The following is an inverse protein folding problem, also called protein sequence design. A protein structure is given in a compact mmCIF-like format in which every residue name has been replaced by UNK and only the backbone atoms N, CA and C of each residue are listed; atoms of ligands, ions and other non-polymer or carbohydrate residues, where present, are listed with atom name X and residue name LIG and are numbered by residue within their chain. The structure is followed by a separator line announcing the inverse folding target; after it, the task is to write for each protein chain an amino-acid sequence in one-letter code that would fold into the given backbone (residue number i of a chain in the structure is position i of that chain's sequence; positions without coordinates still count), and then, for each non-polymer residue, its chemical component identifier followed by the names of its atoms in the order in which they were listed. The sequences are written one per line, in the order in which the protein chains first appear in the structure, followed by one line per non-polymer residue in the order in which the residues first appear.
data_IF_446052436055
#
_entry.id   IF_446052436055
#
_cell.length_a   1.000
_cell.length_b   1.000
_cell.length_c   1.000
_cell.angle_alpha   90.00
_cell.angle_beta   90.00
_cell.angle_gamma   90.00
#
_symmetry.space_group_name_H-M   'P 1'
#
loop_
_entity.id
_entity.type
_entity.pdbx_description
1 polymer ?
#
# COMPACT_ATOMS: atom_id res chain seq x y z
N UNK A 1 -0.81 3.43 -14.55
CA UNK A 1 -0.60 2.19 -14.26
C UNK A 1 0.72 1.81 -14.59
N UNK A 2 0.94 0.66 -12.99
CA UNK A 2 2.70 0.01 -13.45
C UNK A 2 3.18 -0.54 -14.59
N UNK A 3 3.90 -1.03 -15.09
CA UNK A 3 4.73 -2.09 -15.93
C UNK A 3 4.52 -3.17 -15.05
N UNK A 4 5.08 -3.37 -15.01
CA UNK A 4 5.15 -5.01 -14.04
C UNK A 4 4.48 -4.67 -12.59
N UNK A 5 3.69 -5.51 -11.77
CA UNK A 5 3.44 -5.57 -10.69
C UNK A 5 4.47 -7.15 -9.66
N UNK A 6 4.78 -6.57 -8.37
CA UNK A 6 5.89 -7.48 -7.55
C UNK A 6 5.15 -8.07 -6.81
N UNK A 7 5.06 -9.15 -6.04
CA UNK A 7 4.74 -9.31 -4.42
C UNK A 7 5.76 -10.66 -4.12
N UNK A 8 5.65 -10.78 -2.53
CA UNK A 8 6.00 -12.25 -2.72
C UNK A 8 5.09 -13.38 -2.93
N UNK A 9 5.96 -14.80 -3.15
CA UNK A 9 4.84 -15.75 -3.32
C UNK A 9 4.01 -16.04 -2.22
N UNK A 10 2.15 -16.11 -2.58
CA UNK A 10 1.49 -16.48 -2.03
C UNK A 10 0.05 -16.13 -2.42
N UNK A 11 -0.93 -16.61 -2.69
CA UNK A 11 -2.35 -17.49 -3.40
C UNK A 11 -3.26 -15.73 -3.48
N UNK A 12 -3.00 -14.95 -2.31
CA UNK A 12 -3.62 -13.47 -1.88
C UNK A 12 -3.07 -12.50 -2.71
N UNK A 13 -2.26 -12.97 -3.59
CA UNK A 13 -1.55 -11.53 -4.64
C UNK A 13 -2.44 -12.52 -5.85
N UNK A 14 -2.93 -13.35 -5.58
CA UNK A 14 -2.78 -13.83 -7.03
C UNK A 14 -4.51 -13.14 -7.94
N UNK A 15 -5.14 -12.03 -7.25
CA UNK A 15 -6.13 -11.25 -7.77
C UNK A 15 -5.54 -10.19 -8.17
N UNK A 16 -4.92 -9.63 -7.37
CA UNK A 16 -3.76 -8.47 -8.23
C UNK A 16 -2.88 -8.85 -9.82
N UNK A 17 -2.53 -10.07 -9.16
CA UNK A 17 -1.68 -10.29 -10.64
C UNK A 17 -2.37 -10.46 -11.68
N UNK A 18 -3.60 -11.22 -11.81
CA UNK A 18 -4.98 -11.67 -12.89
C UNK A 18 -5.32 -10.02 -13.03
N UNK A 19 -5.30 -9.29 -12.48
CA UNK A 19 -6.29 -7.88 -12.71
C UNK A 19 -5.04 -6.93 -13.31
N UNK A 20 -3.97 -6.88 -12.78
CA UNK A 20 -2.89 -6.26 -13.58
C UNK A 20 -2.72 -6.98 -14.54
N UNK A 21 -2.32 -8.34 -15.15
CA UNK A 21 -2.22 -8.85 -16.48
C UNK A 21 -3.44 -8.80 -17.03
N UNK A 22 -4.33 -8.62 -16.90
CA UNK A 22 -5.62 -8.39 -17.59
C UNK A 22 -5.56 -6.45 -17.93
N UNK A 23 -5.63 -5.87 -17.39
CA UNK A 23 -5.42 -4.81 -17.99
C UNK A 23 -4.79 -4.85 -18.86
N UNK A 24 -3.85 -5.21 -18.66
CA UNK A 24 -2.14 -4.91 -19.82
C UNK A 24 -2.41 -5.81 -20.47
N UNK A 25 -3.24 -6.79 -20.84
CA UNK A 25 -3.69 -7.06 -22.46
C UNK A 25 -4.48 -6.25 -22.71
N UNK A 26 -5.47 -6.03 -22.79
CA UNK A 26 -6.42 -4.97 -23.05
C UNK A 26 -5.87 -3.59 -23.77
N UNK A 27 -5.27 -3.11 -22.88
CA UNK A 27 -4.30 -1.82 -23.69
C UNK A 27 -3.01 -2.22 -24.53
N UNK A 28 -2.83 -3.50 -24.12
CA UNK A 28 -1.52 -3.76 -25.53
C UNK A 28 -1.65 -5.11 -25.83
N UNK A 29 -2.05 -5.41 -27.17
CA UNK A 29 -2.05 -6.95 -27.32
C UNK A 29 -0.59 -7.37 -27.54
N UNK A 30 -0.06 -6.98 -27.81
CA UNK A 30 1.53 -8.03 -28.19
C UNK A 30 1.92 -8.80 -26.96
N UNK A 31 1.29 -8.59 -25.64
CA UNK A 31 1.17 -8.63 -24.35
C UNK A 31 0.48 -9.74 -24.37
N UNK A 32 -0.49 -10.15 -24.94
CA UNK A 32 -1.07 -11.72 -24.78
C UNK A 32 0.02 -12.56 -24.87
N UNK A 33 -0.79 -13.46 -23.68
CA UNK A 33 -0.42 -15.11 -23.30
C UNK A 33 1.26 -14.79 -22.19
N UNK A 34 1.74 -13.50 -21.75
CA UNK A 34 2.71 -13.52 -20.83
C UNK A 34 1.83 -12.56 -19.76
N UNK A 35 2.67 -13.42 -18.54
CA UNK A 35 1.96 -12.69 -17.00
C UNK A 35 2.68 -11.20 -16.68
N UNK A 36 1.97 -10.02 -16.56
CA UNK A 36 2.40 -9.35 -15.37
C UNK A 36 2.93 -8.70 -14.52
N UNK A 37 3.50 -9.77 -14.04
CA UNK A 37 3.75 -10.07 -12.13
C UNK A 37 4.78 -10.79 -12.31
N UNK A 38 5.32 -10.14 -11.25
CA UNK A 38 6.70 -10.95 -11.08
C UNK A 38 6.86 -11.41 -9.70
N UNK A 39 6.82 -12.49 -9.24
CA UNK A 39 6.71 -13.58 -7.67
C UNK A 39 8.36 -13.31 -7.53
N UNK A 40 8.64 -12.56 -6.39
CA UNK A 40 10.01 -12.89 -5.90
C UNK A 40 10.39 -13.53 -4.72
N UNK A 41 11.23 -14.48 -5.07
CA UNK A 41 11.69 -15.71 -4.28
C UNK A 41 12.62 -15.38 -2.97
N UNK A 42 13.49 -14.03 -3.23
CA UNK A 42 14.15 -13.95 -2.36
C UNK A 42 13.66 -13.27 -1.09
N UNK A 43 14.50 -12.95 0.15
CA UNK A 43 13.97 -11.79 1.07
C UNK A 43 14.94 -11.04 1.21
N UNK A 44 14.25 -10.29 -0.50
CA UNK A 44 14.66 -9.01 0.00
C UNK A 44 13.47 -8.05 0.07
N UNK A 45 13.39 -7.19 0.69
CA UNK A 45 12.71 -6.27 0.83
C UNK A 45 11.76 -5.16 -0.07
N UNK A 46 11.13 -5.86 -0.87
CA UNK A 46 10.36 -5.55 -1.74
C UNK A 46 9.75 -4.22 -1.57
N UNK A 47 9.50 -3.21 -2.61
CA UNK A 47 8.50 -1.89 -2.40
C UNK A 47 7.43 -1.92 -1.29
N UNK A 48 7.03 -2.73 -1.49
CA UNK A 48 5.18 -3.28 -0.84
C UNK A 48 5.47 -3.14 0.48
N UNK A 49 6.53 -4.48 0.85
CA UNK A 49 6.93 -4.44 2.58
C UNK A 49 7.43 -3.68 3.19
N UNK A 50 8.52 -2.37 2.35
CA UNK A 50 8.70 -1.28 2.82
C UNK A 50 7.74 -0.41 3.00
N UNK A 51 6.32 -0.56 2.50
CA UNK A 51 5.40 0.25 2.32
C UNK A 51 4.59 -0.05 3.86
N UNK A 52 4.79 -1.49 3.82
CA UNK A 52 4.28 -2.11 5.28
C UNK A 52 4.37 -1.78 6.50
N UNK A 53 5.73 -1.82 6.61
CA UNK A 53 6.73 -1.47 7.52
C UNK A 53 6.51 0.04 7.94
N UNK A 54 6.35 1.13 6.95
CA UNK A 54 5.89 2.54 7.32
C UNK A 54 4.61 2.14 7.80
N UNK A 55 3.32 1.81 7.52
CA UNK A 55 2.21 1.72 7.82
C UNK A 55 1.82 1.24 9.21
N UNK A 56 3.04 0.25 9.68
CA UNK A 56 3.06 -0.65 10.47
C UNK A 56 3.40 0.58 11.81
N UNK A 57 4.26 1.65 11.69
CA UNK A 57 5.63 2.17 12.53
C UNK A 57 4.54 3.83 12.46
N UNK A 58 3.60 4.26 12.18
CA UNK A 58 3.28 5.37 11.21
C UNK A 58 1.72 5.50 11.90
N UNK A 59 0.75 4.19 11.79
CA UNK A 59 -0.32 4.28 11.35
C UNK A 59 -0.74 3.63 11.86
N UNK A 60 -0.58 2.48 12.45
CA UNK A 60 -1.17 1.26 13.20
C UNK A 60 -1.24 1.46 15.07
N UNK A 61 0.06 2.32 15.55
CA UNK A 61 -0.17 2.24 17.17
C UNK A 61 -1.20 3.02 17.64
N UNK A 62 -1.54 4.52 16.78
CA UNK A 62 -2.64 5.19 17.14
C UNK A 62 -4.03 4.32 16.76
N UNK A 63 -4.09 3.40 15.90
CA UNK A 63 -5.22 2.58 15.92
C UNK A 63 -5.40 1.54 17.28
N UNK A 64 -4.16 1.20 17.47
CA UNK A 64 -4.57 0.33 18.48
C UNK A 64 -5.21 0.78 19.68
N UNK A 65 -4.18 1.92 19.90
CA UNK A 65 -4.55 2.54 21.43
C UNK A 65 -5.39 2.63 21.55
N UNK A 66 -6.43 3.17 20.64
CA UNK A 66 -8.19 3.45 20.18
C UNK A 66 -8.57 1.91 20.78
N UNK A 67 -8.28 0.70 20.27
CA UNK A 67 -8.98 -0.36 20.14
C UNK A 67 -8.87 -1.12 21.41
N UNK A 68 -7.77 -0.50 22.04
CA UNK A 68 -7.36 -0.92 23.89
C UNK A 68 -8.21 -0.51 24.10
N UNK A 69 -9.03 0.91 24.28
CA UNK A 69 -10.14 1.06 25.25
C UNK A 69 -10.84 0.30 25.34
N UNK A 70 -11.24 -0.22 24.35
CA UNK A 70 -12.53 -0.98 24.39
C UNK A 70 -12.17 -2.37 24.86
N UNK A 71 -10.84 -2.99 24.80
CA UNK A 71 -10.61 -3.90 25.55
C UNK A 71 -10.56 -3.66 27.28
N UNK A 72 -9.94 -3.06 27.42
CA UNK A 72 -9.70 -2.32 28.57
C UNK A 72 -10.65 -2.41 29.60
N UNK A 73 -11.78 -1.67 28.96
CA UNK A 73 -12.57 -0.84 30.02
C UNK A 73 -13.44 -2.54 29.90
N UNK A 74 -13.83 -3.36 29.00
CA UNK A 74 -14.66 -4.10 28.92
C UNK A 74 -15.77 -4.70 28.04
N UNK A 75 -15.40 -3.56 27.08
CA UNK A 75 -16.96 -3.07 26.08
C UNK A 75 -17.02 -4.19 25.38
N UNK A 76 -15.72 -4.92 24.50
CA UNK A 76 -15.78 -6.25 23.79
C UNK A 76 -14.93 -7.12 23.92
N UNK A 77 -15.95 -8.67 23.18
CA UNK A 77 -15.39 -9.23 23.81
C UNK A 77 -15.44 -9.93 22.52
N UNK A 78 -14.20 -10.91 22.31
CA UNK A 78 -14.55 -11.67 20.41
C UNK A 78 -15.10 -12.74 20.11
N UNK A 79 -15.13 -13.48 21.87
CA UNK A 79 -16.14 -14.45 21.91
C UNK A 79 -17.33 -14.39 22.05
N UNK A 80 -17.88 -13.55 22.04
CA UNK A 80 -19.31 -13.04 21.84
C UNK A 80 -19.70 -12.83 20.36
N UNK A 81 -20.21 -13.75 20.16
CA UNK A 81 -20.61 -13.48 18.31
C UNK A 81 -21.44 -11.87 17.92
N UNK A 82 -22.61 -11.97 18.80
CA UNK A 82 -22.89 -10.27 18.49
C UNK A 82 -22.15 -8.88 18.56
N UNK A 83 -21.34 -9.19 19.45
CA UNK A 83 -20.20 -8.41 19.74
C UNK A 83 -19.28 -7.86 18.52
N UNK A 84 -18.42 -9.34 18.58
CA UNK A 84 -17.66 -9.77 17.06
C UNK A 84 -18.12 -9.06 15.65
N UNK A 85 -19.68 -9.26 15.90
CA UNK A 85 -20.60 -8.76 14.40
C UNK A 85 -20.64 -7.42 14.81
N UNK A 86 -21.29 -6.48 15.41
CA UNK A 86 -21.12 -5.39 15.74
C UNK A 86 -19.99 -4.73 15.73
N UNK A 87 -18.48 -4.97 16.21
CA UNK A 87 -17.17 -4.53 16.31
C UNK A 87 -16.71 -4.44 14.83
N UNK A 88 -16.86 -5.64 13.81
CA UNK A 88 -16.73 -5.67 12.64
C UNK A 88 -17.09 -4.30 11.93
N UNK A 89 -18.58 -4.65 11.76
CA UNK A 89 -19.86 -3.48 11.38
C UNK A 89 -19.20 -2.32 11.07
N UNK A 90 -18.56 -1.97 12.67
CA UNK A 90 -18.35 -0.36 13.03
C UNK A 90 -17.54 -0.10 12.70
N UNK A 91 -16.32 -1.08 13.10
CA UNK A 91 -14.96 -0.88 13.17
C UNK A 91 -13.71 -0.92 11.32
N UNK A 92 -14.51 -2.16 10.44
CA UNK A 92 -13.74 -2.35 9.03
C UNK A 92 -14.48 -1.46 8.17
N UNK A 93 -15.29 -0.62 8.18
CA UNK A 93 -15.30 0.86 7.34
C UNK A 93 -14.90 2.02 7.66
N UNK A 94 -14.47 1.76 9.25
CA UNK A 94 -13.79 3.17 9.72
C UNK A 94 -12.37 2.50 9.25
N UNK A 95 -11.57 1.76 9.85
CA UNK A 95 -10.73 1.49 9.34
C UNK A 95 -9.87 1.75 7.49
N UNK A 96 -10.99 1.35 6.66
CA UNK A 96 -10.91 1.38 5.73
C UNK A 96 -10.94 2.95 5.20
N UNK A 97 -11.44 3.49 5.68
CA UNK A 97 -11.57 5.17 5.71
C UNK A 97 -10.65 5.55 6.21
N UNK A 98 -9.98 5.55 7.61
CA UNK A 98 -8.30 5.97 8.22
C UNK A 98 -7.39 5.48 7.33
N UNK A 99 -7.36 4.81 6.59
CA UNK A 99 -6.32 3.73 5.62
C UNK A 99 -6.15 4.46 4.28
N UNK A 100 -7.42 4.75 4.22
CA UNK A 100 -7.43 5.77 2.83
C UNK A 100 -7.16 7.33 3.08
N UNK A 101 -7.62 8.47 4.41
CA UNK A 101 -7.08 9.36 4.51
C UNK A 101 -5.38 9.18 4.79
N UNK A 102 -4.90 7.88 5.33
CA UNK A 102 -3.70 7.74 5.46
C UNK A 102 -2.71 7.84 4.16
N UNK A 103 -3.61 6.77 3.15
CA UNK A 103 -3.13 6.82 1.78
C UNK A 103 -2.87 8.23 0.97
N UNK A 104 -4.02 9.27 1.24
CA UNK A 104 -3.88 10.46 0.92
C UNK A 104 -2.96 11.69 1.42
N UNK A 105 -2.64 11.09 2.56
CA UNK A 105 -1.64 12.33 3.24
C UNK A 105 -0.49 11.84 2.79
N UNK A 106 -0.18 10.48 2.67
CA UNK A 106 1.08 9.70 2.41
C UNK A 106 1.31 10.77 0.71
N UNK A 107 0.67 10.74 0.01
CA UNK A 107 0.69 10.99 -1.66
C UNK A 107 0.59 12.25 -1.51
N UNK A 108 0.01 13.09 -0.87
CA UNK A 108 -0.03 14.36 -0.91
C UNK A 108 0.81 15.19 -0.17
N UNK A 109 1.49 14.35 0.47
CA UNK A 109 2.84 15.14 1.24
C UNK A 109 3.82 14.87 0.63
N UNK A 110 4.83 15.72 0.72
CA UNK A 110 6.36 16.04 0.04
C UNK A 110 7.14 14.83 0.71
N UNK A 111 8.30 14.35 0.23
CA UNK A 111 9.20 13.23 0.46
C UNK A 111 10.11 14.50 0.76
N UNK A 112 10.94 13.86 1.92
CA UNK A 112 12.78 14.43 2.14
C UNK A 112 13.09 13.92 1.15
N UNK A 113 14.00 14.80 0.41
CA UNK A 113 15.01 14.71 -0.27
C UNK A 113 16.28 13.68 0.28
N UNK A 114 16.66 13.07 -0.71
CA UNK A 114 17.77 11.92 -0.20
C UNK A 114 18.70 12.57 -0.72
N UNK A 115 19.82 12.46 -0.13
CA UNK A 115 21.33 13.47 -1.06
C UNK A 115 22.03 12.24 -1.75
N UNK A 116 21.63 11.02 -1.37
CA UNK A 116 22.07 10.01 -1.82
C UNK A 116 21.30 9.03 -3.10
N UNK A 117 20.50 9.69 -3.60
CA UNK A 117 19.23 10.12 -4.67
C UNK A 117 18.71 10.23 -6.23
N UNK A 118 19.52 10.30 -6.77
CA UNK A 118 18.99 11.38 -7.72
C UNK A 118 17.63 10.85 -8.34
N UNK A 119 16.82 11.05 -7.58
CA UNK A 119 15.16 10.53 -8.11
C UNK A 119 14.46 12.43 -7.85
N UNK A 120 13.49 12.77 -8.57
CA UNK A 120 12.84 13.84 -8.56
C UNK A 120 11.72 13.99 -6.93
N UNK A 121 12.15 15.15 -6.65
CA UNK A 121 11.63 15.69 -5.44
C UNK A 121 10.05 16.33 -4.81
N UNK A 122 9.56 15.96 -4.65
CA UNK A 122 8.14 16.74 -4.53
C UNK A 122 7.05 15.58 -4.01
N UNK A 123 5.93 16.60 -3.76
CA UNK A 123 4.64 15.62 -4.01
C UNK A 123 4.68 14.64 -4.69
N UNK A 124 4.09 13.26 -4.54
CA UNK A 124 4.21 12.17 -5.34
C UNK A 124 2.85 12.58 -6.52
N UNK A 125 1.77 13.20 -5.64
CA UNK A 125 0.88 13.05 -6.47
C UNK A 125 0.82 14.25 -6.97
N UNK A 126 1.17 14.88 -6.81
CA UNK A 126 1.82 16.56 -8.17
C UNK A 126 2.73 16.49 -9.08
N UNK A 127 3.55 15.12 -8.44
CA UNK A 127 4.54 14.79 -9.88
C UNK A 127 4.22 13.63 -10.63
N UNK A 128 3.32 12.87 -10.13
CA UNK A 128 2.94 12.39 -10.61
C UNK A 128 2.07 12.99 -11.90
N UNK A 129 0.75 13.82 -11.24
CA UNK A 129 -0.42 14.97 -12.59
C UNK A 129 1.04 15.76 -13.40
N UNK A 130 2.29 16.33 -12.70
CA UNK A 130 2.35 17.05 -13.44
C UNK A 130 4.47 16.94 -13.37
N UNK A 131 4.86 16.31 -14.22
CA UNK A 131 6.08 15.54 -14.40
C UNK A 131 7.23 16.88 -14.86
N UNK A 132 6.70 17.16 -15.71
CA UNK A 132 7.43 18.13 -16.42
C UNK A 132 7.79 19.46 -15.61
N UNK A 133 7.20 19.60 -14.64
CA UNK A 133 7.45 21.03 -13.73
C UNK A 133 8.49 19.56 -12.45
N UNK A 134 8.87 18.98 -12.48
CA UNK A 134 9.84 18.32 -11.62
C UNK A 134 11.33 17.91 -12.06
N UNK A 135 11.45 18.21 -14.06
CA UNK A 135 12.60 18.04 -14.58
C UNK A 135 12.42 16.71 -15.23
N UNK A 136 11.11 15.47 -15.08
CA UNK A 136 11.61 14.36 -15.13
C UNK A 136 9.90 13.86 -16.59
N UNK A 137 10.34 12.92 -17.10
CA UNK A 137 9.59 12.02 -18.05
C UNK A 137 8.50 11.35 -17.43
N UNK A 138 6.97 11.73 -17.86
CA UNK A 138 5.92 10.94 -18.26
C UNK A 138 6.04 9.72 -18.72
N UNK A 139 6.32 8.39 -18.10
CA UNK A 139 6.60 7.52 -18.78
C UNK A 139 4.40 6.02 -18.22
N UNK A 140 4.19 6.38 -17.97
CA UNK A 140 2.66 6.35 -17.16
C UNK A 140 1.63 5.60 -18.83
N UNK A 141 1.96 4.30 -18.26
CA UNK A 141 0.34 3.63 -18.70
C UNK A 141 -0.68 4.38 -18.86
N UNK A 142 -1.79 5.15 -19.97
CA UNK A 142 -3.22 5.28 -19.79
C UNK A 142 -3.63 4.06 -20.27
N UNK A 143 -4.78 4.32 -18.69
CA UNK A 143 -5.58 3.14 -18.18
C UNK A 143 -7.20 3.30 -19.47
N UNK A 144 -8.03 2.90 -19.66
CA UNK A 144 -9.55 3.35 -19.93
C UNK A 144 -10.19 2.84 -18.91
N UNK A 145 -11.10 3.45 -18.28
CA UNK A 145 -12.05 3.71 -17.02
C UNK A 145 -12.70 3.09 -17.16
N UNK A 146 -13.45 2.57 -18.66
CA UNK A 146 -14.16 0.81 -18.80
C UNK A 146 -13.82 0.05 -18.42
N UNK A 147 -11.85 -0.45 -18.91
CA UNK A 147 -10.92 -1.59 -18.41
C UNK A 147 -10.90 -1.53 -16.82
N UNK A 148 -11.05 -0.71 -16.56
CA UNK A 148 -10.39 -0.32 -15.44
C UNK A 148 -11.73 -1.10 -14.47
N UNK A 149 -13.36 -0.36 -14.86
CA UNK A 149 -14.41 -1.00 -14.58
C UNK A 149 -14.57 -2.39 -14.52
N UNK A 150 -14.11 -3.17 -15.62
CA UNK A 150 -14.59 -4.35 -16.33
C UNK A 150 -13.46 -4.88 -15.34
N UNK A 151 -12.22 -4.93 -15.25
CA UNK A 151 -11.91 -6.04 -14.16
C UNK A 151 -11.70 -5.31 -12.86
N UNK A 152 -12.20 -4.60 -12.59
CA UNK A 152 -12.71 -4.54 -10.49
C UNK A 152 -13.74 -5.43 -10.62
N UNK A 153 -15.10 -5.36 -11.29
CA UNK A 153 -16.27 -6.19 -11.69
C UNK A 153 -16.12 -7.42 -11.56
N UNK A 154 -14.50 -8.04 -12.12
CA UNK A 154 -14.02 -9.13 -12.13
C UNK A 154 -13.49 -9.88 -11.01
N UNK A 155 -12.26 -8.42 -10.64
CA UNK A 155 -11.52 -9.36 -9.83
C UNK A 155 -12.03 -8.91 -8.00
N UNK A 156 -12.59 -7.43 -8.28
CA UNK A 156 -13.27 -6.88 -7.08
C UNK A 156 -14.10 -6.26 -7.03
N UNK A 157 -15.41 -7.14 -6.97
CA UNK A 157 -17.32 -6.83 -7.34
C UNK A 157 -17.36 -5.79 -6.09
N UNK A 158 -18.37 -4.45 -6.38
CA UNK A 158 -18.79 -3.92 -6.12
C UNK A 158 -19.38 -4.09 -4.57
N UNK A 159 -20.04 -5.23 -4.57
CA UNK A 159 -21.11 -5.49 -3.33
C UNK A 159 -20.40 -5.80 -2.17
N UNK A 160 -19.39 -4.89 -1.94
CA UNK A 160 -18.59 -4.59 -0.22
C UNK A 160 -18.90 -3.12 -0.33
N UNK A 161 -19.87 -2.36 -0.58
CA UNK A 161 -20.75 -1.31 -0.16
C UNK A 161 -21.03 -1.25 1.16
N UNK A 162 -20.01 -1.82 1.95
CA UNK A 162 -20.22 -1.33 3.92
C UNK A 162 -20.76 0.04 3.95
N UNK A 163 -22.04 0.82 3.69
CA UNK A 163 -22.50 2.03 4.44
C UNK A 163 -22.59 2.14 5.65
N UNK A 164 -22.18 2.98 6.01
CA UNK A 164 -21.45 2.66 7.95
C UNK A 164 -21.64 4.32 7.86
N UNK A 165 -22.37 4.68 9.18
CA UNK A 165 -22.44 5.62 9.61
C UNK A 165 -21.26 6.58 9.77
N UNK A 166 -21.24 7.95 9.82
CA UNK A 166 -19.63 8.84 10.16
C UNK A 166 -19.27 8.67 11.33
N UNK A 167 -18.76 7.45 11.39
CA UNK A 167 -17.68 6.84 12.43
C UNK A 167 -16.34 7.86 12.59
N UNK A 168 -15.96 8.39 13.51
CA UNK A 168 -14.29 9.52 13.80
C UNK A 168 -13.60 8.59 14.99
N UNK A 169 -12.76 8.91 15.04
CA UNK A 169 -11.52 8.12 15.82
C UNK A 169 -11.97 8.57 17.61
N UNK A 170 -13.17 9.48 17.42
CA UNK A 170 -13.37 9.87 18.92
C UNK A 170 -15.22 9.06 19.16
N UNK A 171 -15.90 9.14 18.25
CA UNK A 171 -16.66 8.25 18.44
C UNK A 171 -17.22 7.18 18.16
N UNK A 172 -16.22 6.47 17.82
CA UNK A 172 -16.26 4.62 17.00
C UNK A 172 -17.15 3.98 18.08
N UNK A 173 -16.27 4.16 19.71
CA UNK A 173 -16.86 3.37 20.53
C UNK A 173 -18.06 3.58 21.05
N UNK A 174 -18.45 4.96 21.25
CA UNK A 174 -19.61 5.45 21.78
C UNK A 174 -20.90 4.49 20.60
N UNK A 175 -20.31 4.73 19.08
CA UNK A 175 -21.42 4.48 18.28
C UNK A 175 -21.35 2.91 18.24
N UNK A 176 -20.28 2.51 18.33
CA UNK A 176 -20.25 0.74 18.55
C UNK A 176 -21.07 0.05 19.81
N UNK A 177 -21.25 0.65 20.89
CA UNK A 177 -21.96 0.73 22.49
C UNK A 177 -23.42 0.65 22.41
N UNK A 178 -23.92 2.05 20.85
CA UNK A 178 -25.29 2.30 20.86
C UNK A 178 -26.07 1.60 19.97
N UNK A 179 -25.00 1.06 19.15
CA UNK A 179 -25.41 -0.35 17.98
C UNK A 179 -25.53 -1.31 18.87
N UNK A 180 -24.77 -2.15 19.64
CA UNK A 180 -24.58 -3.31 20.46
C UNK A 180 -25.59 -3.50 21.66
N UNK A 181 -25.97 -2.35 22.36
CA UNK A 181 -27.17 -2.16 22.93
C UNK A 181 -28.28 -2.30 22.53
N UNK A 182 -28.72 -2.22 20.82
CA UNK A 182 -30.05 -2.22 20.50
C UNK A 182 -30.22 -3.41 19.90
N UNK A 183 -28.90 -4.03 19.68
CA UNK A 183 -29.01 -5.55 19.21
C UNK A 183 -29.84 -6.34 19.78
N UNK A 184 -28.64 -6.26 21.38
CA UNK A 184 -28.61 -6.62 22.91
C UNK A 184 -30.51 -6.83 23.12
N UNK A 185 -31.43 -5.74 23.24
CA UNK A 185 -32.37 -5.39 23.47
C UNK A 185 -33.12 -6.25 21.97
N UNK A 186 -32.64 -6.15 20.98
CA UNK A 186 -33.68 -7.46 20.14
C UNK A 186 -33.68 -8.83 20.27
N UNK A 187 -32.31 -9.14 20.53
CA UNK A 187 -32.44 -10.79 21.05
C UNK A 187 -32.95 -10.97 22.53
N UNK A 188 -32.82 -9.85 23.51
CA UNK A 188 -33.68 -10.44 24.76
C UNK A 188 -35.35 -10.09 24.19
N UNK A 189 -35.57 -9.37 23.29
CA UNK A 189 -37.26 -9.89 22.94
C UNK A 189 -37.22 -10.97 21.66
N UNK A 190 -36.35 -11.33 21.83
CA UNK A 190 -36.47 -12.94 21.23
C UNK A 190 -36.73 -12.38 19.46
N UNK A 191 -36.43 -11.36 19.12
CA UNK A 191 -36.81 -10.99 17.49
C UNK A 191 -35.77 -11.57 16.43
N UNK A 192 -34.45 -12.07 17.03
CA UNK A 192 -33.52 -12.35 16.13
C UNK A 192 -33.67 -13.72 16.01
N UNK A 193 -33.64 -14.24 15.01
CA UNK A 193 -34.02 -15.70 13.92
C UNK A 193 -32.96 -16.47 15.06
N UNK A 194 -33.42 -17.86 15.37
CA UNK A 194 -33.07 -19.22 15.84
C UNK A 194 -31.46 -19.78 15.57
N UNK A 195 -31.61 -19.36 13.98
CA UNK A 195 -30.31 -19.98 13.29
C UNK A 195 -29.32 -19.02 13.28
N UNK A 196 -29.66 -17.64 13.54
CA UNK A 196 -28.67 -16.69 13.52
C UNK A 196 -27.37 -17.05 14.07
N UNK A 197 -26.95 -17.67 15.00
CA UNK A 197 -25.60 -17.99 15.50
C UNK A 197 -25.17 -19.26 14.68
N UNK A 198 -25.62 -19.64 13.83
CA UNK A 198 -25.87 -20.86 12.95
C UNK A 198 -24.61 -20.17 11.69
N UNK A 199 -25.76 -19.27 11.56
CA UNK A 199 -25.16 -18.73 9.87
C UNK A 199 -24.39 -18.03 10.30
N UNK A 200 -23.75 -17.14 11.11
CA UNK A 200 -22.97 -15.98 11.14
C UNK A 200 -22.18 -16.51 11.75
N UNK A 201 -21.83 -17.60 13.07
CA UNK A 201 -21.12 -17.97 12.98
C UNK A 201 -20.05 -18.55 12.67
N UNK A 202 -20.53 -19.24 11.17
CA UNK A 202 -20.12 -19.75 10.52
C UNK A 202 -19.21 -19.07 9.56
N UNK A 203 -19.58 -18.25 9.11
CA UNK A 203 -19.03 -17.09 8.61
C UNK A 203 -18.03 -16.29 9.42
N UNK A 204 -18.14 -16.06 10.33
CA UNK A 204 -16.57 -15.56 11.28
C UNK A 204 -15.70 -17.02 11.75
N UNK A 205 -16.35 -18.13 11.64
CA UNK A 205 -15.08 -19.12 11.57
C UNK A 205 -14.12 -18.74 10.27
N UNK A 206 -15.02 -19.16 8.98
CA UNK A 206 -14.55 -19.14 7.77
C UNK A 206 -13.61 -17.63 7.52
N UNK A 207 -13.93 -16.48 8.30
CA UNK A 207 -13.18 -14.95 8.29
C UNK A 207 -12.04 -15.44 9.10
N UNK A 208 -12.32 -16.68 10.32
CA UNK A 208 -10.72 -16.36 11.19
C UNK A 208 -9.46 -17.40 10.60
N UNK A 209 -10.00 -18.65 9.87
CA UNK A 209 -9.20 -19.20 9.06
C UNK A 209 -8.77 -18.13 7.50
N UNK A 210 -8.09 -18.70 7.58
CA UNK A 210 -7.42 -17.86 6.15
C UNK A 210 -7.93 -18.67 5.23
N UNK A 211 -9.34 -17.63 4.55
CA UNK A 211 -10.23 -17.92 3.59
C UNK A 211 -8.99 -17.80 2.27
N UNK A 212 -8.64 -18.78 1.92
CA UNK A 212 -8.18 -18.93 0.55
C UNK A 212 -9.14 -19.01 -0.55
N UNK A 213 -8.97 -17.65 -0.99
CA UNK A 213 -9.88 -17.21 -2.10
C UNK A 213 -9.06 -17.72 -3.70
N UNK A 214 -10.08 -18.96 -3.48
CA UNK A 214 -9.52 -19.97 -5.17
C UNK A 214 -9.77 -19.56 -6.39
N UNK A 215 -9.05 -18.33 -6.32
CA UNK A 215 -8.70 -17.48 -7.49
C UNK A 215 -7.43 -17.78 -8.52
N UNK A 216 -7.73 -19.39 -9.33
CA UNK A 216 -6.69 -19.67 -10.00
C UNK A 216 -5.44 -18.27 -10.88
N UNK A 217 -4.57 -18.54 -11.07
CA UNK A 217 -3.83 -17.62 -11.78
C UNK A 217 -4.54 -18.30 -13.12
N UNK A 218 -4.72 -16.61 -14.08
CA UNK A 218 -5.09 -16.86 -15.49
C UNK A 218 -4.01 -18.02 -16.19
N UNK A 219 -4.75 -19.24 -17.04
CA UNK A 219 -4.12 -20.23 -17.70
C UNK A 219 -3.21 -19.77 -18.35
N UNK A 220 -2.16 -20.80 -18.81
CA UNK A 220 -1.63 -20.26 -20.35
C UNK A 220 -0.07 -19.23 -20.13
N UNK A 221 -0.22 -18.37 -18.90
CA UNK A 221 0.68 -17.47 -19.27
C UNK A 221 2.08 -17.54 -18.99
N UNK A 222 3.04 -17.60 -19.72
CA UNK A 222 4.52 -17.10 -19.70
C UNK A 222 4.98 -16.33 -18.94
N UNK A 223 5.98 -16.40 -17.77
CA UNK A 223 6.30 -14.99 -17.32
C UNK A 223 6.69 -13.49 -18.48
N UNK A 224 6.85 -12.80 -18.35
CA UNK A 224 7.33 -11.84 -19.18
C UNK A 224 8.96 -12.05 -19.27
N UNK A 225 9.66 -11.98 -19.99
CA UNK A 225 11.15 -12.21 -20.13
C UNK A 225 11.24 -10.98 -20.38
N UNK A 226 13.34 -10.87 -19.56
CA UNK A 226 14.02 -9.49 -19.79
C UNK A 226 15.48 -10.50 -20.41
N UNK A 227 14.82 -9.98 -21.93
CA UNK A 227 16.07 -10.72 -22.51
C UNK A 227 16.99 -9.02 -22.54
N UNK A 228 17.94 -9.25 -22.29
CA UNK A 228 18.94 -8.13 -23.09
C UNK A 228 18.66 -7.26 -24.27
N UNK A 229 19.02 -8.33 -24.99
CA UNK A 229 18.61 -7.99 -26.51
C UNK A 229 17.37 -8.38 -27.16
N UNK A 230 15.68 -8.40 -26.34
CA UNK A 230 14.74 -8.10 -26.62
C UNK A 230 14.07 -7.67 -25.49
N UNK A 231 14.88 -6.56 -24.84
CA UNK A 231 14.08 -6.05 -23.67
C UNK A 231 12.76 -5.43 -23.90
N UNK A 232 11.75 -5.53 -23.63
CA UNK A 232 10.46 -5.25 -23.48
C UNK A 232 10.25 -4.02 -22.45
N UNK A 233 10.82 -2.78 -22.94
CA UNK A 233 11.02 -1.59 -22.06
C UNK A 233 10.20 -0.87 -21.59
N UNK A 234 9.13 -1.44 -21.11
CA UNK A 234 7.90 -0.92 -20.79
C UNK A 234 6.83 0.01 -21.13
N UNK A 235 6.53 -0.34 -22.18
CA UNK A 235 5.07 0.29 -22.48
C UNK A 235 5.22 1.76 -22.83
N UNK A 236 6.37 2.84 -23.02
CA UNK A 236 5.93 3.83 -23.74
C UNK A 236 5.38 3.66 -25.09
N UNK A 237 4.68 4.02 -25.36
CA UNK A 237 3.73 4.16 -26.82
C UNK A 237 3.92 2.57 -27.10
N UNK A 238 2.70 1.81 -26.15
CA UNK A 238 2.55 0.65 -26.42
C UNK A 238 3.51 -0.26 -26.38
N UNK A 239 4.91 -0.11 -26.31
CA UNK A 239 6.22 -0.85 -26.56
C UNK A 239 6.96 -0.35 -27.97
N UNK A 240 6.35 0.97 -28.52
CA UNK A 240 7.07 1.68 -29.44
C UNK A 240 8.32 2.03 -29.47
N UNK A 241 8.83 2.58 -27.98
CA UNK A 241 10.45 3.61 -27.28
C UNK A 241 9.66 4.74 -27.48
N UNK A 242 10.65 5.51 -26.66
CA UNK A 242 10.27 7.36 -26.98
C UNK A 242 9.75 7.35 -28.04
N UNK A 243 8.57 7.95 -28.12
CA UNK A 243 8.36 9.25 -29.42
C UNK A 243 9.48 10.35 -29.82
N UNK A 244 9.36 11.10 -30.86
CA UNK A 244 10.16 11.90 -30.96
C UNK A 244 10.21 12.89 -30.51
N UNK A 245 9.36 13.34 -29.55
CA UNK A 245 8.82 14.64 -28.79
C UNK A 245 9.71 14.25 -27.37
N UNK A 246 9.67 13.04 -26.77
CA UNK A 246 10.03 12.37 -25.74
C UNK A 246 12.17 12.77 -25.55
N UNK A 247 12.48 11.84 -26.71
CA UNK A 247 13.52 12.08 -27.15
C UNK A 247 14.29 13.08 -27.10
N UNK A 248 13.30 14.21 -28.18
CA UNK A 248 13.89 15.69 -28.35
C UNK A 248 14.17 15.77 -26.79
N UNK A 249 13.52 16.02 -25.59
CA UNK A 249 13.42 16.05 -24.62
C UNK A 249 14.45 15.70 -23.69
N UNK A 250 14.33 14.48 -24.00
CA UNK A 250 15.69 13.75 -23.29
C UNK A 250 16.75 14.82 -23.17
N UNK A 251 17.01 14.76 -24.72
CA UNK A 251 18.10 15.01 -25.24
C UNK A 251 18.28 16.82 -24.29
N UNK A 252 17.51 17.59 -24.46
CA UNK A 252 17.08 18.50 -24.45
C UNK A 252 17.56 18.88 -22.41
N UNK A 253 17.30 17.75 -21.72
CA UNK A 253 17.49 17.20 -20.49
C UNK A 253 19.15 17.38 -20.17
N UNK A 254 19.83 16.02 -21.52
CA UNK A 254 21.06 16.00 -21.49
C UNK A 254 21.78 17.26 -21.51
N UNK A 255 21.77 17.38 -22.36
CA UNK A 255 22.36 19.61 -22.85
C UNK A 255 22.03 20.73 -21.71
N UNK A 256 21.27 20.44 -20.41
CA UNK A 256 21.33 21.07 -19.43
C UNK A 256 22.06 20.73 -18.79
N UNK A 257 23.40 21.02 -18.52
CA UNK A 257 24.47 20.76 -17.52
C UNK A 257 24.28 21.76 -16.74
N UNK A 258 23.21 21.09 -15.56
CA UNK A 258 22.81 22.06 -14.24
C UNK A 258 24.14 22.02 -13.19
N UNK A 259 24.38 23.15 -12.82
CA UNK A 259 25.86 22.92 -11.98
C UNK A 259 25.88 22.13 -10.85
N UNK A 260 25.95 21.50 -9.94
CA UNK A 260 26.24 20.69 -9.25
C UNK A 260 25.78 21.69 -8.03
N UNK A 261 25.00 21.64 -6.75
CA UNK A 261 24.69 22.26 -5.74
C UNK A 261 26.19 22.18 -5.39
N UNK A 262 26.02 23.78 -4.67
CA UNK A 262 27.69 23.96 -4.33
C UNK A 262 28.04 23.19 -3.38
N UNK A 263 29.16 22.28 -3.03
CA UNK A 263 29.45 21.32 -2.22
C UNK A 263 29.84 20.05 -2.24
N UNK A 264 29.39 19.64 -3.84
CA UNK A 264 29.55 18.31 -4.36
C UNK A 264 31.27 18.35 -4.65
N UNK A 265 32.35 18.42 -4.13
CA UNK A 265 34.05 18.12 -4.78
C UNK A 265 33.85 16.77 -5.46
N UNK A 266 33.90 17.04 -6.65
CA UNK A 266 34.42 15.52 -7.43
C UNK A 266 35.47 14.69 -6.23
N UNK A 267 34.49 13.78 -6.27
CA UNK A 267 35.22 12.22 -5.73
C UNK A 267 36.40 11.83 -6.37
N UNK A 268 37.45 12.08 -6.36
CA UNK A 268 38.64 11.25 -7.06
C UNK A 268 38.34 9.71 -6.71
N UNK A 269 38.01 9.36 -8.20
CA UNK A 269 38.14 7.59 -7.87
C UNK A 269 39.46 7.04 -7.06
N UNK A 270 38.89 6.61 -6.24
CA UNK A 270 39.86 5.69 -5.96
C UNK A 270 39.61 6.53 -3.55
N UNK A 271 38.92 5.75 -3.16
CA UNK A 271 38.88 4.48 -1.80
C UNK A 271 37.88 4.09 -1.19
N UNK A 272 37.78 2.69 -1.95
CA UNK A 272 36.45 2.10 -0.26
C UNK A 272 36.14 2.26 0.67
N UNK A 273 35.40 3.04 1.14
CA UNK A 273 34.70 3.36 2.64
C UNK A 273 34.18 2.24 2.62
N UNK A 274 34.18 1.01 3.69
CA UNK A 274 33.89 0.24 4.48
C UNK A 274 31.99 0.50 5.47
N UNK A 275 31.34 0.37 4.61
CA UNK A 275 30.02 0.83 5.70
C UNK A 275 29.91 0.05 7.32
N UNK A 276 30.88 1.06 8.32
CA UNK A 276 30.73 0.38 9.32
C UNK A 276 29.12 1.58 9.92
N UNK A 277 28.32 1.05 10.73
CA UNK A 277 27.18 1.28 11.26
C UNK A 277 27.76 1.25 12.49
N UNK A 278 27.83 2.40 13.34
CA UNK A 278 27.83 2.19 15.18
C UNK A 278 26.58 2.44 15.74
N UNK A 279 25.86 1.04 16.16
CA UNK A 279 24.76 1.39 17.48
C UNK A 279 25.58 2.03 18.31
N UNK A 280 25.05 3.09 18.81
CA UNK A 280 25.16 3.08 20.41
C UNK A 280 24.19 4.09 20.93
N UNK A 281 23.03 3.73 21.48
CA UNK A 281 21.87 4.34 22.70
C UNK A 281 22.90 5.30 23.47
N UNK A 282 22.80 6.36 23.70
CA UNK A 282 23.47 7.16 25.07
C UNK A 282 22.95 6.69 26.13
N UNK A 283 22.59 6.02 26.88
CA UNK A 283 22.19 5.72 28.34
C UNK A 283 22.82 6.85 29.37
N UNK A 284 21.90 7.60 29.52
CA UNK A 284 21.67 8.56 30.82
C UNK A 284 22.37 8.19 32.17
N UNK A 285 23.53 8.45 32.44
CA UNK A 285 23.93 8.17 33.97
C UNK A 285 25.03 9.74 33.96
N UNK A 286 24.42 10.72 35.07
CA UNK A 286 24.66 11.98 35.89
C UNK A 286 25.63 11.25 36.35
N UNK A 287 26.75 11.69 36.71
CA UNK A 287 27.97 11.48 37.91
C UNK A 287 28.78 12.98 38.09
N UNK A 288 28.60 13.52 39.04
CA UNK A 288 29.13 15.43 39.31
C UNK A 288 30.19 14.93 39.04
N UNK A 289 31.06 16.14 39.09
CA UNK A 289 32.06 16.58 38.98
C UNK A 289 31.82 18.03 40.61
N UNK A 290 32.42 17.09 41.57
CA UNK A 290 33.03 18.40 42.50
C UNK A 290 34.50 18.82 42.30
N UNK A 291 34.33 19.91 42.22
CA UNK A 291 36.10 21.44 42.42
C UNK A 291 35.61 22.40 43.73
N UNK A 292 36.29 21.69 44.96
CA UNK A 292 35.88 22.74 45.42
C UNK A 292 37.36 23.47 45.50
N UNK A 293 37.54 24.78 46.05
CA UNK A 293 38.17 25.30 47.20
C UNK A 293 38.45 26.86 47.07
N UNK A 294 38.41 27.39 48.49
CA UNK A 294 38.54 28.77 49.42
C UNK A 294 36.95 29.61 49.05
#
# INVERSE_FOLDING_TARGET
MPLISQSDPGNENLGVANGHTLLRHLHDSALIGTLQHRWMNEKKNIPPEISWSQLRRRFTPGFEDILDIGVNNGWYDPNILIQALVFRWVFIPWLQRESDAYRDRVNNTAKRADRNKVLPHGVPNHMYEFPENYGVLDFKVKVDPEAVAHVRNLYAPPDHDINSPPITRSNVWEVYMEILLRFEHLDNIHRVPENFDECWGYALTIARDDHEDDMALLPNLTPLESDPDNYYMGGVNNGRGLDDSQEAHLDEMMEKDDPLPPGVNDIEEGEQILAWFSDEEDEQEDTGEGLGLY
#
